data_IF_628166469746
#
_entry.id   IF_628166469746
#
_cell.length_a   1.000
_cell.length_b   1.000
_cell.length_c   1.000
_cell.angle_alpha   90.00
_cell.angle_beta   90.00
_cell.angle_gamma   90.00
#
_symmetry.space_group_name_H-M   'P 1'
#
loop_
_entity.id
_entity.type
_entity.pdbx_description
1 polymer ?
#
# COMPACT_ATOMS: atom_id res chain seq x y z
N UNK A 1 -35.91 12.91 -20.96
CA UNK A 1 -35.22 13.37 -19.21
C UNK A 1 -34.42 12.31 -18.95
N UNK A 2 -34.12 11.20 -18.92
CA UNK A 2 -34.35 9.55 -18.27
C UNK A 2 -32.82 9.00 -18.06
N UNK A 3 -31.88 9.36 -19.08
CA UNK A 3 -30.57 9.14 -19.80
C UNK A 3 -29.18 9.34 -19.32
N UNK A 4 -29.60 10.93 -18.30
CA UNK A 4 -28.53 11.56 -17.85
C UNK A 4 -28.26 11.36 -16.32
N UNK A 5 -28.55 10.28 -16.14
CA UNK A 5 -28.64 9.67 -14.70
C UNK A 5 -27.11 8.66 -14.85
N UNK A 6 -27.41 7.77 -15.67
CA UNK A 6 -26.22 6.37 -16.09
C UNK A 6 -25.33 6.98 -16.29
N UNK A 7 -24.25 8.25 -16.37
CA UNK A 7 -23.44 8.22 -17.11
C UNK A 7 -22.35 9.07 -15.82
N UNK A 8 -23.23 9.33 -14.81
CA UNK A 8 -22.25 9.85 -13.52
C UNK A 8 -21.67 8.93 -13.03
N UNK A 9 -22.28 7.42 -12.83
CA UNK A 9 -21.74 6.36 -12.34
C UNK A 9 -20.32 6.34 -12.66
N UNK A 10 -19.90 5.89 -13.65
CA UNK A 10 -18.46 5.33 -14.15
C UNK A 10 -17.10 6.11 -13.90
N UNK A 11 -17.38 7.61 -13.51
CA UNK A 11 -15.96 8.31 -12.79
C UNK A 11 -15.61 8.02 -11.43
N UNK A 12 -16.00 6.93 -10.94
CA UNK A 12 -15.38 6.92 -9.41
C UNK A 12 -14.45 5.94 -8.93
N UNK A 13 -13.95 5.08 -10.46
CA UNK A 13 -13.41 3.94 -10.56
C UNK A 13 -11.75 4.28 -10.89
N UNK A 14 -11.62 5.48 -11.13
CA UNK A 14 -9.82 5.84 -11.61
C UNK A 14 -8.96 5.48 -10.46
N UNK A 15 -8.99 5.39 -8.96
CA UNK A 15 -7.84 5.58 -8.14
C UNK A 15 -7.58 4.18 -7.22
N UNK A 16 -8.05 2.91 -7.29
CA UNK A 16 -7.53 1.89 -6.79
C UNK A 16 -6.38 1.62 -6.95
N UNK A 17 -5.53 2.12 -6.18
CA UNK A 17 -4.20 1.61 -7.05
C UNK A 17 -4.44 -0.14 -5.99
N UNK A 18 -3.71 -1.02 -6.79
CA UNK A 18 -4.37 -2.12 -6.09
C UNK A 18 -3.28 -2.64 -4.74
N UNK A 19 -3.38 -2.78 -3.91
CA UNK A 19 -2.81 -2.89 -2.93
C UNK A 19 -1.99 -4.46 -2.57
N UNK A 20 -0.85 -4.57 -2.77
CA UNK A 20 -0.10 -5.99 -2.30
C UNK A 20 0.05 -6.34 -1.11
N UNK A 21 -0.05 -7.74 -1.26
CA UNK A 21 -0.43 -8.74 0.01
C UNK A 21 1.16 -9.11 0.31
N UNK A 22 1.57 -8.96 2.48
CA UNK A 22 2.17 -9.27 2.64
C UNK A 22 3.23 -10.24 2.17
N UNK A 23 2.37 -11.43 1.62
CA UNK A 23 3.31 -12.49 1.00
C UNK A 23 4.13 -11.93 -0.26
N UNK A 24 3.20 -11.27 -1.16
CA UNK A 24 3.80 -10.90 -2.66
C UNK A 24 5.17 -9.96 -1.71
N UNK A 25 5.51 -9.34 -1.24
CA UNK A 25 6.73 -8.45 -1.13
C UNK A 25 7.46 -9.55 -0.06
N UNK A 26 6.82 -10.99 0.57
CA UNK A 26 8.09 -11.31 1.18
C UNK A 26 8.93 -12.22 -0.13
N UNK A 27 7.99 -12.32 -0.84
CA UNK A 27 8.78 -12.93 -2.07
C UNK A 27 9.31 -11.94 -3.18
N UNK A 28 9.56 -10.62 -2.86
CA UNK A 28 9.75 -9.48 -3.27
C UNK A 28 10.84 -8.66 -2.45
N UNK A 29 11.01 -8.91 -1.57
CA UNK A 29 11.73 -8.12 -0.24
C UNK A 29 12.40 -6.62 -0.93
N UNK A 30 13.35 -6.56 -2.07
CA UNK A 30 13.66 -5.53 -2.67
C UNK A 30 12.51 -4.41 -3.35
N UNK A 31 11.67 -5.03 -3.69
CA UNK A 31 10.13 -4.39 -3.95
C UNK A 31 9.49 -3.66 -2.71
N UNK A 32 9.37 -4.45 -1.76
CA UNK A 32 9.08 -4.01 -0.08
C UNK A 32 9.68 -2.66 0.14
N UNK A 33 10.90 -2.75 0.11
CA UNK A 33 11.83 -1.93 0.97
C UNK A 33 11.70 -0.75 -0.01
N UNK A 34 11.70 -0.41 -1.46
CA UNK A 34 11.41 0.39 -2.59
C UNK A 34 10.38 0.99 -2.21
N UNK A 35 9.08 0.32 -2.23
CA UNK A 35 7.41 0.79 -2.11
C UNK A 35 7.91 1.56 -0.65
N UNK A 36 8.06 0.82 0.31
CA UNK A 36 7.82 1.65 1.95
C UNK A 36 8.87 2.90 1.78
N UNK A 37 9.59 3.35 1.01
CA UNK A 37 10.71 4.25 0.64
C UNK A 37 9.57 5.36 0.34
N UNK A 38 9.09 4.68 -1.25
CA UNK A 38 8.70 5.79 -2.11
C UNK A 38 6.86 6.36 -1.23
N UNK A 39 6.91 5.28 -0.26
CA UNK A 39 5.36 5.73 1.04
C UNK A 39 5.55 6.73 1.52
N UNK A 40 6.86 6.58 2.25
CA UNK A 40 7.43 7.47 2.90
C UNK A 40 7.58 9.32 2.95
N UNK A 41 8.61 9.25 1.14
CA UNK A 41 9.04 10.20 0.82
C UNK A 41 7.71 10.78 0.16
N UNK A 42 6.58 10.38 -0.25
CA UNK A 42 5.67 11.14 -0.74
C UNK A 42 4.52 11.28 0.45
N UNK A 43 4.51 10.51 1.76
CA UNK A 43 3.39 10.94 2.63
C UNK A 43 2.25 10.14 2.24
N UNK A 44 2.78 9.37 1.72
CA UNK A 44 1.50 8.21 1.42
C UNK A 44 0.92 6.62 2.42
N UNK A 45 -0.39 6.94 3.02
CA UNK A 45 -0.94 6.23 4.07
C UNK A 45 -1.71 5.32 3.67
N UNK A 46 -1.05 4.28 2.97
CA UNK A 46 -2.46 2.82 2.67
C UNK A 46 -1.81 1.43 3.37
N UNK A 47 -2.78 0.50 2.67
CA UNK A 47 -3.06 -0.58 3.31
C UNK A 47 -1.19 -1.16 2.76
N UNK A 48 -0.83 -1.04 1.44
CA UNK A 48 0.16 -1.09 0.66
C UNK A 48 1.29 -0.64 1.05
N UNK A 49 1.29 0.55 1.82
CA UNK A 49 2.37 1.24 2.64
C UNK A 49 3.14 0.20 3.75
N UNK A 50 1.85 -0.36 4.23
CA UNK A 50 2.38 -1.35 5.80
C UNK A 50 2.89 -2.59 5.38
N UNK A 51 1.79 -3.06 4.26
CA UNK A 51 2.21 -4.26 3.77
C UNK A 51 3.75 -4.47 3.23
N UNK A 52 3.97 -3.47 2.18
CA UNK A 52 6.02 -3.25 2.20
C UNK A 52 6.87 -3.03 3.52
N UNK A 53 6.17 -2.25 4.50
CA UNK A 53 6.89 -1.58 5.55
C UNK A 53 7.42 -3.01 6.51
N UNK A 54 6.09 -3.93 6.66
CA UNK A 54 6.55 -5.22 7.54
C UNK A 54 7.54 -5.73 6.79
N UNK A 55 7.88 -5.98 5.77
CA UNK A 55 9.02 -7.46 4.53
C UNK A 55 10.47 -6.01 4.87
N UNK A 56 10.27 -4.76 4.21
CA UNK A 56 11.10 -4.17 3.58
C UNK A 56 12.19 -3.58 4.73
N UNK A 57 11.78 -3.45 6.01
CA UNK A 57 12.37 -2.80 7.36
C UNK A 57 11.68 -3.93 8.19
N UNK A 58 12.43 -4.99 8.46
CA UNK A 58 11.64 -5.88 9.69
C UNK A 58 12.45 -5.67 10.87
N UNK A 59 11.33 -5.29 11.91
CA UNK A 59 11.64 -4.68 13.29
C UNK A 59 12.71 -6.01 13.68
N UNK A 60 14.17 -5.54 14.51
CA UNK A 60 14.91 -6.07 14.70
C UNK A 60 13.79 -6.66 16.24
N UNK A 61 14.42 -8.06 16.58
CA UNK A 61 13.44 -8.74 17.47
C UNK A 61 13.44 -8.01 19.29
N UNK A 62 14.63 -7.31 19.04
CA UNK A 62 14.75 -6.50 20.39
C UNK A 62 13.61 -5.51 20.59
N UNK A 63 12.93 -4.81 19.99
CA UNK A 63 12.29 -3.72 20.25
C UNK A 63 11.49 -4.13 20.73
N UNK A 64 10.79 -5.30 20.90
CA UNK A 64 9.55 -5.69 22.03
C UNK A 64 9.90 -5.65 23.40
N UNK A 65 10.97 -5.13 23.76
CA UNK A 65 11.14 -5.16 25.08
C UNK A 65 11.31 -3.73 25.57
N UNK A 66 11.14 -2.50 24.94
CA UNK A 66 10.80 -1.17 25.27
C UNK A 66 9.88 -0.78 25.62
N UNK A 67 9.62 -1.02 26.42
CA UNK A 67 8.32 -0.78 27.19
C UNK A 67 8.15 0.05 28.56
#
# INVERSE_FOLDING_TARGET
MKNFFLLSASLFFVACEQTKSVEYYKQNPQIAKQRSLECRDKAIISQDCVNAYMVGFPKDKNESNLH
#
